data_IF_600693479238
#
_entry.id   IF_600693479238
#
_cell.length_a   1.000
_cell.length_b   1.000
_cell.length_c   1.000
_cell.angle_alpha   90.00
_cell.angle_beta   90.00
_cell.angle_gamma   90.00
#
_symmetry.space_group_name_H-M   'P 1'
#
loop_
_entity.id
_entity.type
_entity.pdbx_description
1 polymer ?
#
# COMPACT_ATOMS: atom_id res chain seq x y z
N UNK A 1 -15.57 25.86 -18.62
CA UNK A 1 -15.14 25.60 -19.50
C UNK A 1 -13.56 24.58 -19.48
N UNK A 2 -12.65 25.28 -18.43
CA UNK A 2 -11.18 24.61 -17.77
C UNK A 2 -11.43 23.52 -17.32
N UNK A 3 -12.07 23.33 -16.35
CA UNK A 3 -12.41 21.93 -15.79
C UNK A 3 -12.71 20.69 -16.61
N UNK A 4 -13.87 20.94 -17.29
CA UNK A 4 -14.16 19.83 -18.23
C UNK A 4 -12.76 19.93 -18.55
N UNK A 5 -12.49 20.32 -19.19
CA UNK A 5 -11.14 20.42 -20.22
C UNK A 5 -9.93 19.18 -19.54
N UNK A 6 -9.60 19.58 -18.71
CA UNK A 6 -8.76 18.93 -17.96
C UNK A 6 -8.99 17.83 -17.44
N UNK A 7 -10.38 16.93 -17.36
CA UNK A 7 -10.96 16.08 -17.03
C UNK A 7 -11.12 15.34 -18.23
N UNK A 8 -11.21 15.68 -19.08
CA UNK A 8 -11.30 15.13 -20.38
C UNK A 8 -10.23 14.55 -21.41
N UNK A 9 -9.07 15.50 -20.83
CA UNK A 9 -7.54 15.63 -21.67
C UNK A 9 -7.15 14.18 -20.17
N UNK A 10 -7.21 14.39 -19.06
CA UNK A 10 -6.73 13.36 -18.48
C UNK A 10 -7.12 11.81 -18.53
N UNK A 11 -8.36 11.59 -19.14
CA UNK A 11 -8.91 10.69 -19.18
C UNK A 11 -8.63 9.89 -20.61
N UNK A 12 -8.77 10.63 -21.64
CA UNK A 12 -8.05 10.53 -22.90
C UNK A 12 -6.49 10.30 -23.12
N UNK A 13 -5.56 10.70 -22.03
CA UNK A 13 -4.30 10.31 -22.04
C UNK A 13 -3.94 8.96 -20.96
N UNK A 14 -4.98 8.65 -19.66
CA UNK A 14 -4.98 7.15 -19.37
C UNK A 14 -5.12 6.36 -20.07
N UNK A 15 -6.31 6.39 -21.19
CA UNK A 15 -6.82 5.66 -22.24
C UNK A 15 -5.48 5.23 -23.24
N UNK A 16 -5.07 6.20 -23.49
CA UNK A 16 -3.75 5.63 -24.29
C UNK A 16 -2.83 4.92 -23.88
N UNK A 17 -2.57 5.50 -22.66
CA UNK A 17 -1.73 4.56 -21.73
C UNK A 17 -2.48 2.78 -21.60
N UNK A 18 -3.77 2.85 -21.44
CA UNK A 18 -4.15 1.61 -21.15
C UNK A 18 -3.98 0.93 -22.29
N UNK A 19 -4.28 1.54 -23.70
CA UNK A 19 -4.70 1.10 -25.13
C UNK A 19 -2.55 0.28 -25.01
N UNK A 20 -1.85 0.89 -24.42
CA UNK A 20 -0.67 0.19 -24.80
C UNK A 20 0.06 -0.68 -23.91
N UNK A 21 -1.41 -1.29 -23.32
CA UNK A 21 -0.88 -2.52 -22.78
C UNK A 21 -1.84 -3.77 -23.30
N UNK A 22 -1.17 -4.82 -23.12
CA UNK A 22 -1.46 -5.95 -24.28
C UNK A 22 -3.06 -6.29 -23.66
N UNK A 23 -3.88 -6.62 -24.55
CA UNK A 23 -5.26 -6.78 -23.71
C UNK A 23 -5.36 -8.47 -22.80
N UNK A 24 -6.07 -8.23 -22.16
CA UNK A 24 -6.39 -9.92 -21.70
C UNK A 24 -6.24 -9.58 -19.96
N UNK A 25 -6.70 -10.84 -19.36
CA UNK A 25 -6.68 -10.83 -17.92
C UNK A 25 -5.26 -11.47 -17.44
N UNK A 26 -5.24 -10.81 -16.16
CA UNK A 26 -3.82 -10.93 -15.38
C UNK A 26 -4.56 -10.99 -14.14
N UNK A 27 -3.87 -12.41 -13.33
CA UNK A 27 -4.22 -12.31 -12.08
C UNK A 27 -3.54 -12.03 -10.98
N UNK A 28 -3.58 -11.92 -9.72
CA UNK A 28 -2.40 -12.13 -8.47
C UNK A 28 -3.96 -12.33 -7.28
N UNK A 29 -3.01 -13.15 -6.71
CA UNK A 29 -3.57 -13.54 -5.14
C UNK A 29 -2.49 -13.21 -3.78
N UNK A 30 -3.13 -12.33 -2.52
CA UNK A 30 -2.06 -12.06 -1.66
C UNK A 30 -2.77 -12.37 -0.41
N UNK A 31 -2.10 -12.81 0.92
CA UNK A 31 -2.82 -12.79 2.06
C UNK A 31 -2.59 -11.46 2.90
N UNK A 32 -3.72 -11.24 3.85
CA UNK A 32 -3.55 -10.30 5.22
C UNK A 32 -3.51 -11.46 6.19
N UNK A 33 -2.45 -11.27 7.51
CA UNK A 33 -2.30 -11.96 8.37
C UNK A 33 -2.92 -11.59 9.11
N UNK A 34 -4.47 -11.89 9.75
CA UNK A 34 -5.30 -11.89 10.78
C UNK A 34 -4.98 -12.77 11.78
N UNK A 35 -5.36 -12.38 13.13
CA UNK A 35 -4.91 -13.68 14.21
C UNK A 35 -5.14 -14.90 13.85
N UNK A 36 -6.90 -15.07 13.60
CA UNK A 36 -7.19 -15.95 13.94
C UNK A 36 -7.28 -16.73 12.36
N UNK A 37 -6.24 -16.15 11.20
CA UNK A 37 -5.83 -17.24 10.24
C UNK A 37 -5.65 -15.98 9.13
N UNK A 38 -5.30 -16.31 7.79
CA UNK A 38 -4.67 -15.95 6.73
C UNK A 38 -6.13 -15.74 5.71
N UNK A 39 -6.59 -14.61 5.65
CA UNK A 39 -7.41 -13.51 4.17
C UNK A 39 -6.84 -13.39 3.53
N UNK A 40 -7.36 -14.25 2.41
CA UNK A 40 -6.65 -14.21 1.11
C UNK A 40 -7.67 -12.54 0.27
N UNK A 41 -6.64 -12.41 -0.77
CA UNK A 41 -7.40 -11.28 -1.00
C UNK A 41 -6.94 -11.71 -2.99
N UNK A 42 -7.36 -11.53 -4.12
CA UNK A 42 -7.51 -12.15 -5.45
C UNK A 42 -7.89 -10.84 -6.21
N UNK A 43 -7.41 -10.75 -7.16
CA UNK A 43 -7.93 -9.80 -8.35
C UNK A 43 -7.48 -10.78 -9.84
N UNK A 44 -8.40 -10.38 -10.21
CA UNK A 44 -8.65 -10.21 -12.22
C UNK A 44 -8.67 -8.95 -12.65
N UNK A 45 -7.17 -8.60 -13.30
CA UNK A 45 -7.02 -6.97 -14.01
C UNK A 45 -7.35 -7.03 -15.23
N UNK A 46 -8.37 -7.18 -16.04
CA UNK A 46 -8.58 -7.40 -17.08
C UNK A 46 -8.29 -5.78 -18.07
N UNK A 47 -7.70 -6.03 -19.10
CA UNK A 47 -7.62 -4.67 -20.19
C UNK A 47 -8.20 -4.95 -21.02
N UNK A 48 -9.15 -4.10 -22.12
CA UNK A 48 -9.70 -4.45 -23.08
C UNK A 48 -9.84 -3.28 -23.90
N UNK A 49 -8.84 -3.28 -24.98
CA UNK A 49 -8.66 -2.02 -25.71
C UNK A 49 -8.05 -0.83 -24.81
N UNK A 50 -9.02 0.24 -24.18
CA UNK A 50 -8.34 1.17 -23.69
C UNK A 50 -9.47 1.49 -22.23
N UNK A 51 -9.92 0.47 -21.71
CA UNK A 51 -10.19 0.47 -20.70
C UNK A 51 -9.50 -0.73 -19.66
N UNK A 52 -9.60 -1.10 -18.39
CA UNK A 52 -9.34 -1.65 -17.19
C UNK A 52 -9.96 -2.04 -16.16
N UNK A 53 -11.01 -3.15 -16.15
CA UNK A 53 -11.41 -3.92 -14.89
C UNK A 53 -10.73 -4.46 -13.61
N UNK A 54 -10.79 -4.19 -12.79
CA UNK A 54 -9.98 -5.16 -11.74
C UNK A 54 -11.13 -5.25 -10.87
N UNK A 55 -11.94 -6.85 -11.18
CA UNK A 55 -12.18 -7.27 -9.97
C UNK A 55 -11.75 -8.10 -8.98
N UNK A 56 -12.10 -8.05 -7.77
CA UNK A 56 -11.91 -8.71 -7.07
C UNK A 56 -12.58 -9.87 -6.19
N UNK A 57 -13.62 -10.29 -6.90
CA UNK A 57 -14.56 -11.57 -6.85
C UNK A 57 -13.51 -12.74 -5.93
N UNK A 58 -14.00 -13.34 -5.47
CA UNK A 58 -13.22 -14.58 -4.81
C UNK A 58 -12.11 -13.91 -3.39
N UNK A 59 -12.10 -12.55 -3.36
CA UNK A 59 -11.61 -12.06 -1.97
C UNK A 59 -11.99 -13.02 -0.69
N UNK A 60 -11.38 -12.73 0.74
CA UNK A 60 -12.04 -12.66 1.85
C UNK A 60 -13.33 -12.59 1.69
N UNK A 61 -14.48 -12.66 2.75
CA UNK A 61 -15.45 -12.22 2.80
C UNK A 61 -14.79 -11.15 4.25
N UNK A 62 -16.25 -10.20 4.81
CA UNK A 62 -16.19 -8.92 5.75
C UNK A 62 -15.69 -10.02 7.13
N UNK A 63 -14.47 -9.41 7.71
CA UNK A 63 -14.15 -10.00 9.05
C UNK A 63 -14.18 -9.20 10.00
N UNK A 64 -14.51 -10.31 11.47
CA UNK A 64 -14.89 -9.52 12.96
C UNK A 64 -13.92 -8.31 13.13
N UNK A 65 -12.44 -8.33 12.47
CA UNK A 65 -11.07 -7.52 13.63
C UNK A 65 -11.54 -6.38 12.07
N UNK A 66 -10.35 -5.26 12.29
CA UNK A 66 -10.23 -4.27 11.80
C UNK A 66 -9.91 -3.93 10.19
N UNK A 67 -9.63 -5.03 9.77
CA UNK A 67 -8.97 -4.94 8.38
C UNK A 67 -9.82 -4.86 7.31
N UNK A 68 -10.71 -4.67 7.61
CA UNK A 68 -12.03 -4.28 6.55
C UNK A 68 -12.04 -2.97 6.05
N UNK A 69 -11.92 -3.12 4.42
CA UNK A 69 -12.14 -1.63 4.02
C UNK A 69 -13.45 -1.32 2.90
N UNK A 70 -14.09 0.01 3.35
CA UNK A 70 -14.81 0.54 2.64
C UNK A 70 -14.27 0.80 1.49
N UNK A 71 -15.30 0.43 0.27
CA UNK A 71 -15.58 0.50 -1.17
C UNK A 71 -13.99 1.61 -1.31
N UNK A 72 -14.52 2.49 -1.34
CA UNK A 72 -13.67 3.88 -1.33
C UNK A 72 -12.62 4.14 -1.18
N UNK A 73 -11.97 2.91 -0.27
CA UNK A 73 -10.71 2.88 0.06
C UNK A 73 -9.95 1.96 -0.71
N UNK A 74 -10.85 0.98 -1.24
CA UNK A 74 -10.33 -0.05 -2.33
C UNK A 74 -10.03 0.31 -3.17
N UNK A 75 -11.49 1.81 -3.79
CA UNK A 75 -10.88 2.00 -5.39
C UNK A 75 -9.23 3.24 -5.28
N UNK A 76 -9.69 3.38 -3.92
CA UNK A 76 -8.25 4.52 -3.74
C UNK A 76 -7.36 3.89 -4.17
N UNK A 77 -7.10 2.68 -3.54
CA UNK A 77 -5.68 1.73 -3.72
C UNK A 77 -5.89 1.54 -5.08
N UNK A 78 -6.52 0.90 -5.50
CA UNK A 78 -6.58 0.97 -7.28
C UNK A 78 -6.12 2.00 -8.46
N UNK A 79 -6.86 3.27 -7.57
CA UNK A 79 -6.08 4.40 -8.70
C UNK A 79 -4.95 4.81 -8.32
N UNK A 80 -4.70 4.73 -7.20
CA UNK A 80 -3.03 4.37 -6.95
C UNK A 80 -2.23 4.06 -7.94
N UNK A 81 -2.32 2.28 -7.61
CA UNK A 81 -1.55 1.72 -8.38
C UNK A 81 -1.79 1.56 -10.03
N UNK A 82 -2.88 2.35 -10.67
CA UNK A 82 -3.44 2.49 -11.70
C UNK A 82 -2.41 3.74 -12.22
N UNK A 83 -2.06 4.94 -11.53
CA UNK A 83 -1.15 6.14 -11.36
C UNK A 83 0.17 5.66 -11.40
N UNK A 84 0.87 4.68 -11.30
CA UNK A 84 1.99 3.67 -11.30
C UNK A 84 2.13 2.88 -12.27
N UNK A 85 1.14 2.81 -12.80
CA UNK A 85 1.08 1.97 -14.32
C UNK A 85 1.19 2.89 -15.34
N UNK A 86 0.62 3.91 -15.36
CA UNK A 86 0.57 4.91 -16.55
C UNK A 86 1.37 6.40 -16.17
N UNK A 87 0.96 7.30 -17.17
CA UNK A 87 1.96 8.30 -17.22
C UNK A 87 1.89 9.24 -15.61
N UNK A 88 2.82 9.77 -15.22
CA UNK A 88 2.71 10.37 -13.99
C UNK A 88 2.53 11.63 -14.15
N UNK A 89 2.91 12.15 -15.75
CA UNK A 89 2.15 13.92 -16.00
C UNK A 89 1.12 13.80 -15.99
N UNK A 90 0.21 12.45 -16.21
CA UNK A 90 -1.34 12.66 -15.93
C UNK A 90 -2.08 13.54 -15.36
N UNK A 91 -2.71 14.73 -15.14
CA UNK A 91 -3.38 15.53 -13.97
C UNK A 91 -4.38 14.73 -13.30
N UNK A 92 -3.65 14.86 -11.88
CA UNK A 92 -4.73 14.00 -10.68
C UNK A 92 -5.78 14.36 -10.89
N UNK A 93 -6.80 13.53 -11.31
CA UNK A 93 -8.21 13.81 -11.63
C UNK A 93 -9.30 12.89 -11.35
N UNK A 94 -10.65 13.26 -11.62
CA UNK A 94 -11.90 12.26 -11.68
C UNK A 94 -11.55 12.10 -13.22
N UNK A 95 -11.05 12.62 -13.87
CA UNK A 95 -11.23 12.34 -15.77
C UNK A 95 -10.28 10.71 -15.67
N UNK A 96 -9.44 10.90 -14.97
CA UNK A 96 -7.68 9.94 -14.85
C UNK A 96 -8.35 8.67 -14.84
N UNK A 97 -9.87 8.58 -13.72
CA UNK A 97 -10.22 7.00 -13.80
C UNK A 97 -11.47 7.01 -14.38
N UNK A 98 -11.88 7.84 -14.93
CA UNK A 98 -12.87 7.32 -15.80
C UNK A 98 -13.03 5.86 -16.82
N UNK A 99 -12.00 5.17 -17.20
CA UNK A 99 -11.77 4.14 -18.35
C UNK A 99 -11.38 2.79 -16.76
N UNK A 100 -11.43 3.62 -15.90
CA UNK A 100 -11.16 2.01 -14.58
C UNK A 100 -11.96 1.71 -14.06
N UNK A 101 -12.85 0.24 -14.11
CA UNK A 101 -13.78 0.05 -12.98
C UNK A 101 -13.18 -1.00 -11.85
N UNK A 102 -13.87 -0.13 -10.51
CA UNK A 102 -13.47 -1.71 -9.83
C UNK A 102 -14.30 -2.31 -9.47
N UNK A 103 -14.33 -3.60 -9.48
CA UNK A 103 -15.39 -4.50 -8.70
C UNK A 103 -15.37 -5.18 -7.19
N UNK A 104 -16.01 -5.10 -6.08
CA UNK A 104 -15.03 -5.68 -5.34
C UNK A 104 -16.96 -6.19 -4.42
N UNK A 105 -17.26 -7.77 -4.32
CA UNK A 105 -18.23 -8.26 -4.28
C UNK A 105 -19.02 -7.41 -2.18
N UNK A 106 -19.98 -6.89 -2.46
CA UNK A 106 -20.40 -6.26 -1.22
C UNK A 106 -20.74 -7.26 0.20
N UNK A 107 -19.66 -6.91 1.18
CA UNK A 107 -19.71 -7.89 2.36
C UNK A 107 -18.46 -8.61 2.09
N UNK A 108 -17.58 -8.43 1.30
CA UNK A 108 -16.15 -8.34 1.18
C UNK A 108 -15.53 -7.75 1.81
N UNK A 109 -14.23 -8.18 2.54
CA UNK A 109 -13.56 -7.46 2.88
C UNK A 109 -12.80 -6.23 2.36
N UNK A 110 -12.89 -6.13 1.24
CA UNK A 110 -12.96 -5.00 0.24
C UNK A 110 -14.15 -4.24 -0.15
N UNK A 111 -15.19 -4.62 0.33
CA UNK A 111 -16.61 -3.80 0.58
C UNK A 111 -17.17 -3.85 1.52
N UNK A 112 -16.72 -4.03 2.48
CA UNK A 112 -17.81 -4.10 3.85
C UNK A 112 -19.04 -3.56 4.21
N UNK A 113 -19.37 -4.02 5.01
CA UNK A 113 -20.89 -3.44 5.24
C UNK A 113 -20.55 -3.05 6.45
N UNK A 114 -21.54 -1.97 7.06
CA UNK A 114 -21.98 -1.24 8.52
C UNK A 114 -22.06 -2.30 9.09
N UNK A 115 -21.86 -2.83 10.44
CA UNK A 115 -20.84 -1.75 11.33
C UNK A 115 -19.17 -1.85 11.27
N UNK A 116 -18.80 -2.41 10.55
CA UNK A 116 -17.86 -3.06 10.24
C UNK A 116 -16.10 -2.11 10.77
N UNK A 117 -15.27 -2.93 11.44
CA UNK A 117 -14.60 -1.58 11.61
C UNK A 117 -13.59 -1.72 10.24
N UNK A 118 -12.99 -0.79 10.35
CA UNK A 118 -12.43 -0.73 9.31
C UNK A 118 -11.14 0.31 9.08
N UNK A 119 -10.18 0.74 10.37
CA UNK A 119 -9.31 1.13 10.76
C UNK A 119 -7.75 0.54 10.31
N UNK A 120 -8.01 -0.55 10.59
CA UNK A 120 -6.69 -1.44 9.58
C UNK A 120 -7.13 -1.41 8.22
N UNK A 121 -8.16 -1.19 8.02
CA UNK A 121 -8.35 -1.49 5.99
C UNK A 121 -7.75 -0.47 5.63
N UNK A 122 -7.39 0.59 6.23
CA UNK A 122 -6.93 1.98 5.33
C UNK A 122 -5.79 1.98 5.68
N UNK A 123 -4.84 1.06 6.11
CA UNK A 123 -3.13 1.18 6.43
C UNK A 123 -2.80 -0.37 5.80
N UNK A 124 -3.16 -1.28 6.49
CA UNK A 124 -3.15 -2.60 5.81
C UNK A 124 -3.03 -3.36 4.59
N UNK A 125 -4.85 -2.68 4.73
CA UNK A 125 -5.77 -3.61 3.40
C UNK A 125 -5.33 -2.79 2.15
N UNK A 126 -4.94 -1.55 2.11
CA UNK A 126 -4.97 -0.77 1.35
C UNK A 126 -3.56 -0.93 0.76
N UNK A 127 -2.69 -1.09 1.14
CA UNK A 127 -1.43 -1.43 1.06
C UNK A 127 -1.31 -2.44 0.17
N UNK A 128 -1.91 -3.86 1.09
CA UNK A 128 -2.09 -4.81 -0.47
C UNK A 128 -2.70 -4.78 -1.04
N UNK A 129 -4.20 -3.89 -1.56
CA UNK A 129 -4.71 -3.73 -2.52
C UNK A 129 -4.24 -3.37 -3.40
N UNK A 130 -3.29 -2.21 -3.72
CA UNK A 130 -2.05 -1.64 -4.01
C UNK A 130 -1.09 -2.44 -5.10
N UNK A 131 -0.46 -3.66 -4.04
CA UNK A 131 0.68 -4.54 -4.05
C UNK A 131 -0.16 -5.51 -5.26
N UNK A 132 -1.44 -5.95 -5.21
CA UNK A 132 -1.55 -6.85 -5.13
C UNK A 132 -1.96 -6.59 -7.05
N UNK A 133 -2.49 -5.54 -7.38
CA UNK A 133 -2.80 -4.64 -8.55
C UNK A 133 -1.26 -4.44 -9.52
N UNK A 134 -0.15 -4.23 -8.73
CA UNK A 134 1.18 -3.79 -9.00
C UNK A 134 1.60 -5.25 -9.47
N UNK A 135 1.34 -6.19 -8.58
CA UNK A 135 2.04 -7.46 -9.09
C UNK A 135 1.23 -8.29 -10.11
N UNK A 136 0.02 -8.00 -10.66
CA UNK A 136 -0.82 -8.63 -11.79
C UNK A 136 -0.40 -7.70 -12.98
N UNK A 137 0.24 -6.49 -13.06
CA UNK A 137 1.01 -6.34 -13.63
C UNK A 137 2.78 -6.04 -13.82
N UNK A 138 3.65 -7.19 -13.07
CA UNK A 138 4.68 -7.16 -12.94
C UNK A 138 5.46 -6.37 -12.35
N UNK A 139 4.84 -5.11 -12.23
CA UNK A 139 5.37 -4.22 -11.54
C UNK A 139 5.93 -4.60 -9.69
N UNK A 140 6.80 -3.92 -9.42
CA UNK A 140 7.71 -3.71 -8.11
C UNK A 140 6.32 -3.39 -7.06
N UNK A 141 6.41 -4.28 -6.09
CA UNK A 141 6.00 -3.77 -4.95
C UNK A 141 6.19 -3.37 -3.37
N UNK A 142 5.48 -2.83 -2.60
CA UNK A 142 6.15 -2.12 -1.75
C UNK A 142 6.55 -3.53 -0.58
N UNK A 143 6.83 -3.11 0.50
CA UNK A 143 7.70 -3.40 1.92
C UNK A 143 5.80 -4.41 2.02
N UNK A 144 4.82 -3.98 2.03
CA UNK A 144 3.60 -5.10 2.43
C UNK A 144 3.06 -4.52 3.90
N UNK A 145 3.18 -4.07 4.12
CA UNK A 145 3.25 -3.04 5.31
C UNK A 145 3.01 -2.14 5.89
N UNK A 146 2.61 -0.91 6.53
CA UNK A 146 2.65 0.10 7.06
C UNK A 146 3.37 0.30 7.86
N UNK A 147 4.38 -0.67 9.25
CA UNK A 147 4.78 -0.29 10.05
C UNK A 147 4.61 0.34 10.77
N UNK A 148 3.70 0.74 11.84
CA UNK A 148 3.37 1.67 12.14
C UNK A 148 3.55 1.52 13.58
N UNK A 149 4.10 2.49 13.99
CA UNK A 149 4.50 2.56 15.86
C UNK A 149 4.00 4.03 16.20
N UNK A 150 3.14 3.48 16.90
CA UNK A 150 2.61 4.45 18.03
C UNK A 150 2.99 3.99 19.68
N UNK A 151 3.53 5.07 20.18
CA UNK A 151 3.59 5.16 21.36
C UNK A 151 3.99 6.21 22.68
N UNK A 152 3.24 6.44 23.42
CA UNK A 152 3.21 7.62 24.67
C UNK A 152 2.68 7.08 25.74
N UNK A 153 1.90 8.10 26.64
CA UNK A 153 1.49 7.98 28.35
C UNK A 153 0.11 9.07 28.01
N UNK A 154 -0.54 10.05 29.01
CA UNK A 154 -0.96 10.51 29.63
C UNK A 154 -0.75 12.11 29.08
N UNK A 155 0.23 12.35 29.25
CA UNK A 155 1.00 13.45 28.61
C UNK A 155 1.86 13.52 27.13
N UNK A 156 1.52 12.67 26.77
CA UNK A 156 2.26 12.80 24.72
C UNK A 156 1.66 11.13 23.77
N UNK A 157 1.35 11.64 22.54
CA UNK A 157 1.82 10.36 22.37
C UNK A 157 2.34 11.07 20.57
N UNK A 158 3.39 9.90 20.33
CA UNK A 158 4.23 9.40 19.24
C UNK A 158 3.96 8.64 18.25
N UNK A 159 3.27 8.99 16.94
CA UNK A 159 2.91 8.26 15.63
C UNK A 159 3.87 7.94 15.00
N UNK A 160 4.85 7.22 14.35
CA UNK A 160 5.45 6.93 12.71
C UNK A 160 5.35 6.37 12.33
N UNK A 161 5.19 6.00 10.85
CA UNK A 161 5.17 4.79 10.10
C UNK A 161 6.59 4.84 10.02
N UNK A 162 7.19 3.39 9.69
CA UNK A 162 8.95 2.98 9.60
C UNK A 162 8.97 2.58 8.11
N UNK A 163 9.90 3.52 7.06
CA UNK A 163 10.34 2.69 5.53
C UNK A 163 10.68 1.78 5.87
N UNK A 164 10.74 0.93 5.06
CA UNK A 164 11.23 -0.36 4.54
C UNK A 164 11.85 -0.30 3.33
N UNK A 165 12.33 -1.19 2.65
CA UNK A 165 12.51 -1.52 1.15
C UNK A 165 11.57 -1.44 0.14
N UNK A 166 11.97 -1.14 -1.05
CA UNK A 166 10.93 -1.01 -2.49
C UNK A 166 11.77 -2.78 -3.15
N UNK A 167 10.66 -3.13 -3.72
CA UNK A 167 10.83 -4.48 -4.43
C UNK A 167 11.45 -3.58 -5.63
N UNK A 168 12.17 -4.95 -6.23
CA UNK A 168 13.28 -4.79 -7.66
C UNK A 168 12.57 -4.24 -8.60
N UNK A 169 13.01 -3.64 -9.23
CA UNK A 169 12.49 -3.18 -10.69
C UNK A 169 13.20 -4.20 -11.54
N UNK A 170 12.33 -4.49 -13.17
CA UNK A 170 12.82 -5.30 -13.97
C UNK A 170 14.49 -4.94 -14.42
N UNK A 171 15.16 -3.78 -14.21
CA UNK A 171 16.33 -3.25 -14.79
C UNK A 171 16.95 -2.69 -13.70
N UNK A 172 16.44 -3.06 -12.11
CA UNK A 172 17.41 -1.89 -11.18
C UNK A 172 16.74 -2.62 -9.62
N UNK A 173 18.07 -3.10 -9.01
CA UNK A 173 17.37 -2.88 -7.32
C UNK A 173 16.70 -2.20 -7.05
N UNK A 174 16.03 -2.70 -6.23
CA UNK A 174 14.69 -1.86 -5.25
C UNK A 174 15.87 -0.92 -4.50
N UNK A 175 15.41 0.51 -4.20
CA UNK A 175 16.27 1.33 -2.98
C UNK A 175 15.63 1.11 -1.65
N UNK A 176 16.82 1.00 -1.20
CA UNK A 176 16.61 0.68 0.64
C UNK A 176 16.40 1.87 1.39
N UNK A 177 15.77 1.66 2.82
CA UNK A 177 15.22 2.31 3.93
C UNK A 177 14.31 3.47 3.19
N UNK A 178 13.53 3.40 2.18
CA UNK A 178 12.53 4.36 1.37
C UNK A 178 11.17 3.79 1.98
N UNK A 179 10.31 4.47 2.34
CA UNK A 179 8.82 4.90 1.93
C UNK A 179 8.07 4.54 0.50
N UNK A 180 7.33 3.49 0.45
CA UNK A 180 7.06 2.87 -0.45
C UNK A 180 5.14 2.99 -0.69
N UNK A 181 4.55 3.05 -1.96
CA UNK A 181 3.36 2.98 -2.42
C UNK A 181 3.12 3.52 -1.66
N UNK A 182 1.82 3.47 -0.76
CA UNK A 182 0.62 4.06 0.23
C UNK A 182 1.07 4.76 1.45
N UNK A 183 2.73 4.40 1.84
CA UNK A 183 2.70 4.94 3.08
C UNK A 183 3.75 6.47 3.06
N UNK A 184 3.49 7.07 1.89
CA UNK A 184 4.47 8.13 1.18
C UNK A 184 4.48 9.16 2.79
N UNK A 185 5.45 8.58 3.36
CA UNK A 185 6.15 9.86 4.46
C UNK A 185 7.15 9.79 4.44
N UNK A 186 8.03 10.31 5.89
CA UNK A 186 9.13 10.78 6.18
C UNK A 186 9.18 10.21 7.18
N UNK A 187 10.47 9.37 7.87
CA UNK A 187 10.58 9.00 9.16
C UNK A 187 10.92 10.58 10.07
N UNK A 188 10.82 10.33 11.18
CA UNK A 188 11.24 12.25 12.21
C UNK A 188 12.42 11.75 12.58
N UNK A 189 13.25 13.31 12.40
CA UNK A 189 14.52 13.17 12.21
C UNK A 189 14.76 12.53 14.01
N UNK A 190 16.07 12.06 14.15
CA UNK A 190 16.35 11.64 15.47
C UNK A 190 16.58 13.04 16.84
N UNK A 191 16.79 13.79 16.45
CA UNK A 191 16.82 15.39 16.96
C UNK A 191 15.79 15.82 17.36
N UNK A 192 15.23 15.61 16.47
CA UNK A 192 13.47 16.37 16.67
C UNK A 192 13.01 15.56 17.70
N UNK A 193 12.93 14.23 17.63
CA UNK A 193 12.29 13.54 18.46
C UNK A 193 12.39 13.57 19.44
N UNK A 194 13.90 13.52 19.86
CA UNK A 194 14.46 13.88 20.93
C UNK A 194 14.12 14.73 22.31
N UNK A 195 14.09 15.80 21.06
CA UNK A 195 13.76 17.46 21.75
C UNK A 195 12.48 17.29 22.16
N UNK A 196 11.55 16.71 21.37
CA UNK A 196 9.81 16.97 21.70
C UNK A 196 9.61 15.63 22.84
N UNK A 197 9.99 14.69 22.43
CA UNK A 197 9.29 13.71 23.43
C UNK A 197 10.08 12.61 24.29
N UNK A 198 10.22 12.50 25.72
CA UNK A 198 11.23 11.62 26.31
C UNK A 198 11.82 10.67 25.81
N UNK A 199 12.21 10.48 24.39
CA UNK A 199 12.49 9.25 24.14
C UNK A 199 13.91 9.29 23.18
N UNK A 200 14.89 8.52 23.23
CA UNK A 200 15.97 8.30 22.59
C UNK A 200 16.30 7.41 21.05
N UNK A 201 16.92 8.09 20.68
CA UNK A 201 16.91 6.67 19.03
C UNK A 201 18.83 6.39 19.30
N UNK A 202 18.63 5.08 19.91
CA UNK A 202 20.29 4.41 20.27
C UNK A 202 20.71 3.60 19.00
N UNK A 203 19.56 3.41 18.10
CA UNK A 203 19.93 2.78 16.76
C UNK A 203 18.89 3.64 15.48
N UNK A 204 19.26 3.91 14.71
CA UNK A 204 18.56 3.89 13.55
C UNK A 204 20.02 3.38 12.07
N UNK A 205 19.78 2.33 12.05
CA UNK A 205 20.79 1.57 10.82
C UNK A 205 20.10 1.41 9.14
N UNK A 206 20.13 0.58 8.32
CA UNK A 206 19.82 -0.37 7.39
C UNK A 206 19.55 -1.62 8.03
N UNK A 207 19.02 -2.70 7.90
CA UNK A 207 18.87 -3.89 7.78
C UNK A 207 19.40 -4.61 7.09
N UNK A 208 20.98 -4.90 6.90
CA UNK A 208 21.67 -5.26 5.47
C UNK A 208 21.01 -6.74 5.44
N UNK A 209 20.95 -6.76 3.69
CA UNK A 209 20.81 -8.24 3.40
C UNK A 209 19.44 -8.91 4.18
N UNK A 210 18.51 -7.75 4.20
CA UNK A 210 16.64 -8.02 4.00
C UNK A 210 16.40 -7.69 3.07
N UNK A 211 16.75 -7.34 1.75
CA UNK A 211 15.79 -7.31 0.58
C UNK A 211 15.81 -8.94 -0.05
N UNK A 212 15.25 -8.88 -0.55
CA UNK A 212 14.81 -9.85 -1.47
C UNK A 212 15.74 -10.63 -2.40
N UNK A 213 16.42 -11.71 -2.69
CA UNK A 213 16.92 -12.17 -3.57
C UNK A 213 15.92 -12.21 -5.15
N UNK A 214 16.90 -12.00 -6.26
CA UNK A 214 16.38 -12.10 -7.71
C UNK A 214 17.47 -11.67 -8.74
N UNK A 215 16.67 -11.16 -9.68
CA UNK A 215 17.55 -11.12 -10.79
C UNK A 215 18.01 -9.33 -10.43
N UNK A 216 17.42 -8.64 -10.09
CA UNK A 216 17.71 -7.68 -9.26
C UNK A 216 17.66 -7.77 -8.10
N UNK A 217 17.86 -7.03 -7.07
CA UNK A 217 17.83 -6.93 -5.05
C UNK A 217 16.55 -6.04 -4.94
N UNK A 218 15.33 -6.66 -4.37
CA UNK A 218 14.85 -5.60 -3.35
C UNK A 218 15.60 -5.32 -2.76
N UNK A 219 15.13 -3.91 -1.58
CA UNK A 219 15.77 -2.92 -1.28
C UNK A 219 16.06 -3.18 0.47
N UNK A 220 16.91 -3.37 1.37
CA UNK A 220 17.08 -3.21 2.72
C UNK A 220 16.37 -2.22 3.33
N UNK A 221 15.47 -3.26 4.72
CA UNK A 221 14.73 -2.37 5.23
C UNK A 221 15.09 -1.86 6.56
N UNK A 222 15.04 -1.07 7.55
CA UNK A 222 15.66 -0.43 8.44
C UNK A 222 15.35 -1.33 9.77
N UNK A 223 16.40 -0.74 10.83
CA UNK A 223 16.70 -1.24 12.41
C UNK A 223 16.65 0.08 13.05
N UNK A 224 15.51 0.23 13.89
CA UNK A 224 15.14 1.76 14.79
C UNK A 224 14.97 0.96 15.48
N UNK A 225 15.56 1.94 16.64
CA UNK A 225 15.97 1.39 18.38
C UNK A 225 15.64 2.38 19.21
N UNK A 226 14.26 2.43 20.02
CA UNK A 226 13.63 3.70 20.51
C UNK A 226 13.72 3.33 22.09
N UNK A 227 14.48 4.18 23.31
CA UNK A 227 14.60 3.78 24.41
C UNK A 227 14.05 4.78 24.71
N UNK A 228 12.48 4.19 25.59
CA UNK A 228 11.67 5.43 26.62
C UNK A 228 12.02 5.64 28.13
N UNK A 229 12.37 7.04 27.92
CA UNK A 229 13.37 7.63 29.20
C UNK A 229 12.00 7.75 30.46
N UNK A 230 10.67 7.18 30.22
CA UNK A 230 9.36 7.06 30.82
C UNK A 230 9.03 5.78 30.56
N UNK A 231 7.75 5.86 31.72
CA UNK A 231 6.66 4.38 30.97
C UNK A 231 5.68 4.80 30.47
N UNK A 232 6.18 3.99 29.18
CA UNK A 232 5.13 4.22 27.91
C UNK A 232 4.37 3.19 27.92
N UNK A 233 3.05 2.93 27.06
CA UNK A 233 2.47 2.19 26.18
C UNK A 233 2.79 2.25 24.97
N UNK A 234 2.56 1.29 24.01
CA UNK A 234 3.26 1.03 22.75
C UNK A 234 2.59 0.10 21.98
N UNK A 235 1.91 0.20 20.62
CA UNK A 235 0.99 -0.62 19.93
C UNK A 235 2.18 -0.23 18.60
N UNK A 236 2.20 -1.60 17.96
CA UNK A 236 2.28 -1.71 16.40
C UNK A 236 1.30 -2.39 15.83
N UNK A 237 1.00 -1.74 14.55
CA UNK A 237 0.21 -2.12 12.85
C UNK A 237 1.99 -2.69 12.34
N UNK A 238 1.64 -3.90 12.35
CA UNK A 238 2.42 -4.55 11.74
C UNK A 238 1.97 -6.07 10.83
N UNK A 239 2.37 -6.08 10.01
CA UNK A 239 2.14 -7.70 8.95
C UNK A 239 3.04 -8.14 8.12
N UNK A 240 3.13 -9.34 7.45
CA UNK A 240 4.25 -9.67 6.68
C UNK A 240 5.62 -10.67 8.00
N UNK A 241 4.69 -10.99 8.54
CA UNK A 241 4.61 -11.98 9.98
C UNK A 241 5.44 -13.24 9.67
N UNK A 242 3.92 -13.96 9.20
CA UNK A 242 4.81 -15.73 7.97
C UNK A 242 4.92 -15.38 6.85
N UNK A 243 4.08 -14.72 5.72
CA UNK A 243 4.19 -14.46 4.69
C UNK A 243 5.03 -13.15 4.15
N UNK A 244 6.31 -13.25 3.43
CA UNK A 244 7.08 -12.63 2.74
C UNK A 244 6.41 -12.02 2.02
N UNK A 245 6.75 -10.44 1.96
CA UNK A 245 6.67 -9.17 0.77
C UNK A 245 6.82 -10.61 -0.44
N UNK A 246 6.16 -10.02 -1.71
CA UNK A 246 6.52 -10.86 -3.42
C UNK A 246 7.81 -10.65 -3.89
#
# INVERSE_FOLDING_TARGET
AGFAEVLDYAERRTRACLAALPDGTRTATDVLEAPDGDLELRVAATVDGDELVLDFAGSAAQHDGNLNCPLSVTVSACVFAVRVLTDPDIPSSAGAHRPVRVLAPEGSLLNARPPAAVVGGNVETSSRVADLVLRAFGRACGQGTMNNLTLGNERFTYYETLGGGQGACPDADGPSAVHVAMSNTLNTPVEALERTFPLRVTRYALRRGSGGAGAFRGGDGVVREVEALEDVTYSLITERRRHAPP
#
